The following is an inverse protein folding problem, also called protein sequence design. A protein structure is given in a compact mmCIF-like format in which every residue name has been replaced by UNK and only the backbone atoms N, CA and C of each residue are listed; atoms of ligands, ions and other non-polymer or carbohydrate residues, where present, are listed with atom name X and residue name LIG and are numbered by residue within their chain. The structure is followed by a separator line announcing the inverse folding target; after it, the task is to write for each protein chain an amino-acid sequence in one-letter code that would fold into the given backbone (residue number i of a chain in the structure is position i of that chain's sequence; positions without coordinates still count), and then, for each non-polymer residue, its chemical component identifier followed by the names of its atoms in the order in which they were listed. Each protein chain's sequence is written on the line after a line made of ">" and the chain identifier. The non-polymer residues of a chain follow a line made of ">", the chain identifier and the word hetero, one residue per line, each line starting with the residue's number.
data_IF_558055852479
#
_entry.id   IF_558055852479
#
_cell.length_a   1.000
_cell.length_b   1.000
_cell.length_c   1.000
_cell.angle_alpha   90.00
_cell.angle_beta   90.00
_cell.angle_gamma   90.00
#
_symmetry.space_group_name_H-M   'P 1'
#
loop_
_entity.id
_entity.type
_entity.pdbx_description
1 polymer ?
#
# COMPACT_ATOMS: atom_id res chain seq x y z
N UNK A 1 -3.88 16.64 -11.32
CA UNK A 1 -3.11 15.32 -10.82
C UNK A 1 -2.65 15.96 -9.60
N UNK A 2 -2.63 15.72 -8.06
CA UNK A 2 -2.10 16.15 -7.18
C UNK A 2 -0.52 16.24 -7.30
N UNK A 3 0.25 16.99 -7.23
CA UNK A 3 1.69 17.28 -6.81
C UNK A 3 2.02 16.15 -5.70
N UNK A 4 2.17 15.06 -6.04
CA UNK A 4 2.98 14.18 -4.76
C UNK A 4 4.31 13.90 -4.59
N UNK A 5 5.02 14.74 -3.43
CA UNK A 5 5.87 14.88 -3.42
C UNK A 5 6.92 13.56 -2.00
N UNK A 6 8.46 13.68 -3.02
CA UNK A 6 9.06 12.57 -1.96
C UNK A 6 8.47 12.75 -0.12
N UNK A 7 8.36 14.13 0.13
CA UNK A 7 7.98 14.08 1.35
C UNK A 7 6.73 13.63 1.93
N UNK A 8 5.35 13.51 0.74
CA UNK A 8 4.40 12.68 1.38
C UNK A 8 4.63 11.15 1.17
N UNK A 9 5.38 10.65 0.38
CA UNK A 9 5.84 9.30 0.25
C UNK A 9 6.51 9.08 1.46
N UNK A 10 7.38 9.62 1.73
CA UNK A 10 7.98 9.20 3.53
C UNK A 10 7.12 9.39 4.40
N UNK A 11 6.31 10.57 4.29
CA UNK A 11 5.40 10.29 5.62
C UNK A 11 4.53 9.49 5.61
N UNK A 12 4.09 8.68 4.60
CA UNK A 12 3.40 7.87 4.52
C UNK A 12 3.69 6.53 4.24
N UNK A 13 5.06 6.22 4.12
CA UNK A 13 5.99 5.17 4.59
C UNK A 13 6.61 4.95 5.79
N UNK A 14 6.46 6.21 6.70
CA UNK A 14 6.81 6.30 8.22
C UNK A 14 5.75 5.65 9.01
N UNK A 15 4.47 5.76 8.20
CA UNK A 15 3.14 5.93 8.74
C UNK A 15 2.67 4.44 8.82
N UNK A 16 2.66 3.63 7.85
CA UNK A 16 2.66 2.19 7.21
C UNK A 16 3.05 1.13 7.04
N UNK A 17 4.66 1.49 7.28
CA UNK A 17 5.84 0.90 7.15
C UNK A 17 6.07 0.08 5.61
N UNK A 18 4.80 0.59 4.93
CA UNK A 18 4.97 -0.27 3.58
C UNK A 18 5.81 0.10 2.44
N UNK A 19 6.07 -0.64 1.81
CA UNK A 19 7.35 -0.24 0.61
C UNK A 19 7.22 1.25 0.08
N UNK A 20 8.37 1.76 -0.37
CA UNK A 20 8.61 2.95 -0.73
C UNK A 20 7.44 3.37 -2.17
N UNK A 21 7.16 2.14 -2.92
CA UNK A 21 6.41 2.85 -4.51
C UNK A 21 5.11 2.44 -3.91
N UNK A 22 5.02 0.89 -3.30
CA UNK A 22 3.71 0.75 -2.77
C UNK A 22 2.69 2.22 -2.25
N UNK A 23 3.57 3.07 -1.58
CA UNK A 23 2.70 4.22 -1.15
C UNK A 23 3.36 5.71 -2.16
N UNK A 24 3.76 5.52 -3.21
CA UNK A 24 4.12 6.34 -4.48
C UNK A 24 2.60 5.93 -4.78
N UNK A 25 2.55 4.64 -5.26
CA UNK A 25 1.08 3.95 -5.87
C UNK A 25 0.01 4.35 -5.38
N UNK A 26 -0.04 4.17 -3.86
CA UNK A 26 -1.01 4.53 -2.99
C UNK A 26 -1.87 5.84 -2.97
N UNK A 27 -0.55 6.72 -3.22
CA UNK A 27 -1.11 8.10 -3.21
C UNK A 27 -1.00 8.51 -4.56
N UNK A 28 -0.89 8.31 -5.56
CA UNK A 28 -1.53 8.47 -6.67
C UNK A 28 -2.93 8.07 -7.24
N UNK A 29 -3.10 7.21 -6.58
CA UNK A 29 -4.48 6.04 -6.59
C UNK A 29 -5.64 7.19 -6.00
N UNK A 30 -5.29 7.90 -4.76
CA UNK A 30 -5.46 8.67 -3.57
C UNK A 30 -5.87 10.12 -4.24
N UNK A 31 -5.26 10.60 -5.12
CA UNK A 31 -4.93 11.67 -5.79
C UNK A 31 -3.86 12.50 -4.75
N UNK A 32 -3.22 11.90 -3.58
CA UNK A 32 -2.73 12.52 -2.68
C UNK A 32 -3.19 12.64 -1.26
N UNK A 33 -4.34 12.47 -1.75
CA UNK A 33 -4.90 11.99 -0.06
C UNK A 33 -4.22 10.98 0.79
N UNK A 34 -3.52 11.35 2.09
CA UNK A 34 -2.90 10.69 2.71
C UNK A 34 -3.84 9.35 3.83
N UNK A 35 -4.98 9.74 3.83
CA UNK A 35 -5.80 8.94 4.47
C UNK A 35 -6.58 7.52 3.93
N UNK A 36 -6.77 8.39 2.61
CA UNK A 36 -7.20 7.52 1.38
C UNK A 36 -5.81 6.13 1.24
N UNK A 37 -4.91 6.84 1.18
CA UNK A 37 -3.43 5.98 0.63
C UNK A 37 -3.17 4.99 1.34
N UNK A 38 -3.77 5.48 3.07
CA UNK A 38 -3.14 4.54 3.88
C UNK A 38 -3.96 2.92 4.16
N UNK A 39 -5.73 3.49 3.87
CA UNK A 39 -6.28 2.64 3.27
C UNK A 39 -6.47 1.70 2.26
N UNK A 40 -5.82 2.13 1.04
CA UNK A 40 -5.26 1.56 0.29
C UNK A 40 -4.17 0.58 0.28
N UNK A 41 -3.23 0.82 1.01
CA UNK A 41 -2.28 0.62 1.43
C UNK A 41 -2.99 -0.89 2.26
N UNK A 42 -3.13 -0.92 3.45
CA UNK A 42 -3.85 -1.71 4.64
C UNK A 42 -4.93 -2.71 3.76
N UNK A 43 -5.57 -1.93 2.60
CA UNK A 43 -6.29 -3.53 2.02
C UNK A 43 -5.27 -4.12 0.92
N UNK A 44 -4.39 -3.15 -0.11
CA UNK A 44 -3.74 -4.11 -0.72
C UNK A 44 -2.99 -5.06 0.05
N UNK A 45 -1.90 -4.70 1.02
CA UNK A 45 -1.24 -5.10 1.60
C UNK A 45 -1.74 -6.61 2.26
N UNK A 46 -3.38 -6.18 2.95
CA UNK A 46 -4.09 -7.20 3.88
C UNK A 46 -4.39 -8.40 2.67
N UNK A 47 -4.89 -7.71 1.54
CA UNK A 47 -4.90 -9.29 0.55
C UNK A 47 -3.94 -10.07 -0.14
N UNK A 48 -2.65 -9.67 0.53
CA UNK A 48 -1.60 -10.17 0.05
C UNK A 48 -0.93 -11.43 1.06
N UNK A 49 -1.65 -10.92 2.34
CA UNK A 49 -1.44 -11.96 3.34
C UNK A 49 -2.82 -12.94 2.91
N UNK A 50 -4.12 -12.56 2.96
CA UNK A 50 -5.07 -13.83 2.30
C UNK A 50 -4.59 -14.94 0.95
N UNK A 51 -4.01 -14.21 0.30
CA UNK A 51 -3.29 -15.33 -0.76
C UNK A 51 -2.68 -16.27 -0.78
N UNK A 52 -1.82 -16.03 0.95
CA UNK A 52 -0.83 -17.39 1.36
C UNK A 52 -1.81 -18.16 1.41
N UNK A 53 -2.90 -18.10 2.22
CA UNK A 53 -3.36 -18.80 2.43
C UNK A 53 -3.86 -19.72 1.36
N UNK A 54 -4.29 -19.57 0.38
CA UNK A 54 -4.12 -20.25 -0.74
C UNK A 54 -3.19 -21.36 -1.47
N UNK A 55 -1.94 -21.19 -0.85
CA UNK A 55 -0.84 -21.49 -1.21
C UNK A 55 -0.33 -22.41 -0.44
N UNK A 56 -1.06 -23.52 0.22
CA UNK A 56 -0.89 -24.68 1.14
C UNK A 56 -1.63 -25.91 1.34
N UNK A 57 -2.25 -26.26 0.04
CA UNK A 57 -3.02 -27.51 -0.35
C UNK A 57 -2.87 -27.77 -1.95
N UNK A 58 -1.23 -28.15 -1.74
CA UNK A 58 -1.18 -29.04 -3.01
C UNK A 58 -0.19 -29.83 -3.25
N UNK A 59 0.12 -30.43 -1.64
CA UNK A 59 1.24 -31.59 -1.13
C UNK A 59 0.29 -32.37 -0.33
N UNK A 60 -0.55 -33.61 -1.47
CA UNK A 60 -0.73 -34.45 -0.89
C UNK A 60 -0.54 -36.20 -1.55
#
# INVERSE_FOLDING_TARGET
>A
MAAITASMVGELRARTDAPMMECKKALTEADGDMSRAEEILRVKLGNKAGKAASRITAEG
#
